data_IF_533942303722
#
_entry.id   IF_533942303722
#
_cell.length_a   1.000
_cell.length_b   1.000
_cell.length_c   1.000
_cell.angle_alpha   90.00
_cell.angle_beta   90.00
_cell.angle_gamma   90.00
#
_symmetry.space_group_name_H-M   'P 1'
#
loop_
_entity.id
_entity.type
_entity.pdbx_description
1 polymer ?
#
# COMPACT_ATOMS: atom_id res chain seq x y z
N UNK A 1 34.97 6.30 34.34
CA UNK A 1 33.82 6.95 34.91
C UNK A 1 33.29 7.16 33.48
N UNK A 2 32.13 6.25 33.07
CA UNK A 2 31.54 6.17 31.41
C UNK A 2 30.44 6.31 32.16
N UNK A 3 29.74 7.41 31.41
CA UNK A 3 27.89 8.03 31.95
C UNK A 3 27.22 7.30 30.90
N UNK A 4 26.71 5.97 31.11
CA UNK A 4 26.07 5.32 30.17
C UNK A 4 24.77 6.03 30.04
N UNK A 5 24.63 6.49 29.38
CA UNK A 5 23.15 7.47 28.64
C UNK A 5 21.82 6.36 28.40
N UNK A 6 21.33 5.78 29.40
CA UNK A 6 20.06 5.34 29.15
C UNK A 6 19.11 5.88 28.69
N UNK A 7 18.76 6.21 26.94
CA UNK A 7 17.51 6.95 26.66
C UNK A 7 16.68 5.64 26.97
N UNK A 8 15.69 5.60 28.14
CA UNK A 8 14.60 4.96 27.88
C UNK A 8 13.51 6.06 26.93
N UNK A 9 13.18 5.08 25.94
CA UNK A 9 12.16 5.31 24.82
C UNK A 9 10.47 5.95 26.18
N UNK A 10 10.77 7.11 25.87
CA UNK A 10 9.03 7.76 26.57
C UNK A 10 8.71 7.38 26.56
N UNK A 11 7.55 6.96 26.65
CA UNK A 11 5.95 7.25 27.39
C UNK A 11 5.42 8.13 26.33
N UNK A 12 4.09 7.92 25.34
CA UNK A 12 3.21 8.36 24.32
C UNK A 12 3.56 9.66 25.04
N UNK A 13 3.36 10.54 24.12
CA UNK A 13 3.53 11.70 24.64
C UNK A 13 2.34 12.70 25.42
N UNK A 14 2.22 12.91 26.58
CA UNK A 14 1.66 13.96 27.53
C UNK A 14 0.99 14.75 26.89
N UNK A 15 -0.17 14.33 26.93
CA UNK A 15 -1.59 14.88 25.93
C UNK A 15 -1.61 16.16 26.14
N UNK A 16 -0.92 17.38 25.25
CA UNK A 16 -1.64 18.55 25.16
C UNK A 16 -3.09 19.07 24.81
N UNK A 17 -3.71 20.03 25.64
CA UNK A 17 -5.10 19.66 25.15
C UNK A 17 -5.65 20.06 23.41
N UNK A 18 -4.94 20.45 22.44
CA UNK A 18 -5.30 20.52 21.22
C UNK A 18 -4.55 19.61 20.49
N UNK A 19 -3.82 18.64 20.29
CA UNK A 19 -3.39 17.41 19.31
C UNK A 19 -3.66 16.25 19.16
N UNK A 20 -4.22 16.15 20.17
CA UNK A 20 -4.58 14.77 20.43
C UNK A 20 -6.07 14.51 21.51
N UNK A 21 -7.31 15.67 21.13
CA UNK A 21 -8.54 15.28 21.77
C UNK A 21 -9.55 15.16 21.14
N UNK A 22 -9.41 14.98 20.12
CA UNK A 22 -10.65 14.21 19.50
C UNK A 22 -10.51 13.73 17.80
N UNK A 23 -8.92 12.67 18.44
CA UNK A 23 -8.96 11.72 17.41
C UNK A 23 -9.29 10.43 17.70
N UNK A 24 -9.74 9.40 17.48
CA UNK A 24 -9.26 7.89 18.22
C UNK A 24 -10.13 7.28 19.87
N UNK A 25 -11.67 7.65 19.45
CA UNK A 25 -12.29 7.17 20.51
C UNK A 25 -13.90 7.15 20.62
N UNK A 26 -14.61 7.34 19.46
CA UNK A 26 -15.49 6.54 18.51
C UNK A 26 -15.40 5.75 17.64
N UNK A 27 -15.23 4.23 17.78
CA UNK A 27 -15.74 2.75 17.27
C UNK A 27 -16.53 3.14 15.62
N UNK A 28 -16.14 2.81 14.82
CA UNK A 28 -16.85 2.83 13.46
C UNK A 28 -17.48 1.34 13.38
N UNK A 29 -19.34 0.88 13.76
CA UNK A 29 -19.27 -0.40 13.77
C UNK A 29 -19.42 -0.93 12.10
N UNK A 30 -19.81 -0.22 11.60
CA UNK A 30 -20.28 -0.19 9.95
C UNK A 30 -19.29 -0.27 9.14
N UNK A 31 -17.44 -0.12 10.03
CA UNK A 31 -16.19 -0.35 9.27
C UNK A 31 -16.37 -2.05 8.06
N UNK A 32 -15.84 -1.49 7.37
CA UNK A 32 -15.46 -2.90 6.21
C UNK A 32 -14.68 -3.49 6.63
N UNK A 33 -14.78 -4.68 6.59
CA UNK A 33 -13.70 -5.88 6.83
C UNK A 33 -12.20 -5.69 6.63
N UNK A 34 -11.52 -6.11 7.48
CA UNK A 34 -10.39 -5.38 6.73
C UNK A 34 -9.60 -4.12 7.11
N UNK A 35 -10.56 -2.98 8.01
CA UNK A 35 -10.08 -1.87 8.70
C UNK A 35 -10.90 -1.94 9.67
N UNK A 36 -10.58 -2.34 10.61
CA UNK A 36 -11.16 -2.17 11.92
C UNK A 36 -10.90 -0.92 12.46
N UNK A 37 -12.17 -0.05 13.00
CA UNK A 37 -11.85 0.66 14.01
C UNK A 37 -12.75 0.89 15.18
N UNK A 38 -11.73 -0.16 16.36
CA UNK A 38 -12.24 -0.34 17.37
C UNK A 38 -12.58 1.24 18.20
N UNK A 39 -11.58 2.18 17.89
CA UNK A 39 -11.80 3.62 18.48
C UNK A 39 -10.27 3.50 19.51
N UNK A 40 -9.63 2.68 20.38
CA UNK A 40 -8.31 2.82 20.74
C UNK A 40 -7.32 2.01 19.81
N UNK A 41 -6.09 2.21 20.26
CA UNK A 41 -5.04 1.59 19.59
C UNK A 41 -4.77 0.59 20.62
N UNK A 42 -4.14 -0.86 19.80
CA UNK A 42 -3.47 -1.14 20.30
C UNK A 42 -2.45 -1.46 21.54
N UNK A 43 -2.35 -1.72 22.64
CA UNK A 43 -1.45 -1.38 23.71
C UNK A 43 0.35 -1.60 22.89
N UNK A 44 1.16 -0.92 23.47
CA UNK A 44 2.74 -1.31 23.33
C UNK A 44 2.78 -3.01 23.41
N UNK A 45 4.11 -3.23 22.75
CA UNK A 45 4.45 -4.68 22.86
C UNK A 45 5.58 -4.97 24.49
N UNK A 46 5.55 -5.90 25.18
CA UNK A 46 6.00 -6.65 25.72
C UNK A 46 7.84 -5.96 25.36
N UNK A 47 8.66 -5.07 26.97
CA UNK A 47 9.66 -4.68 26.52
C UNK A 47 10.70 -5.75 26.39
N UNK A 48 10.48 -6.90 26.53
CA UNK A 48 11.46 -8.41 26.82
C UNK A 48 10.76 -9.16 25.09
N UNK A 49 10.24 -8.44 24.27
CA UNK A 49 10.29 -8.96 22.94
C UNK A 49 10.80 -7.95 22.09
N UNK A 50 11.58 -6.70 22.40
CA UNK A 50 12.15 -6.02 21.82
C UNK A 50 13.73 -6.37 22.34
N UNK A 51 14.03 -6.62 23.10
CA UNK A 51 15.41 -7.26 23.59
C UNK A 51 15.58 -8.79 22.74
N UNK A 52 14.69 -9.35 22.76
CA UNK A 52 15.16 -10.62 21.93
C UNK A 52 14.85 -10.42 20.44
N UNK A 53 14.45 -9.35 19.77
CA UNK A 53 14.41 -8.82 18.26
C UNK A 53 15.79 -8.70 18.04
N UNK A 54 16.57 -7.50 19.03
CA UNK A 54 17.58 -7.15 19.54
C UNK A 54 19.02 -8.09 18.84
N UNK A 55 18.72 -8.76 20.20
CA UNK A 55 19.49 -10.11 20.29
C UNK A 55 19.74 -11.00 19.28
N UNK A 56 18.28 -11.27 18.46
CA UNK A 56 18.03 -12.55 17.09
C UNK A 56 18.59 -11.50 15.76
N UNK A 57 17.98 -10.28 15.99
CA UNK A 57 18.61 -9.85 14.68
C UNK A 57 20.58 -9.64 14.56
N UNK A 58 20.94 -9.07 15.91
CA UNK A 58 22.34 -9.06 16.15
C UNK A 58 23.05 -10.28 15.77
N UNK A 59 22.37 -11.75 16.16
CA UNK A 59 23.12 -13.12 15.84
C UNK A 59 22.79 -13.31 14.57
N UNK A 60 21.89 -13.14 13.39
CA UNK A 60 21.74 -13.12 12.22
C UNK A 60 22.50 -12.28 11.60
N UNK A 61 22.85 -11.06 11.93
CA UNK A 61 23.97 -10.68 11.24
C UNK A 61 23.84 -9.68 9.99
N UNK A 62 24.42 -9.76 8.57
CA UNK A 62 24.41 -9.35 7.35
C UNK A 62 23.68 -10.11 6.70
N UNK A 63 23.65 -11.81 7.31
CA UNK A 63 22.47 -12.55 6.62
C UNK A 63 20.81 -12.51 6.96
N UNK A 64 20.54 -11.20 7.60
CA UNK A 64 18.62 -10.85 7.58
C UNK A 64 19.18 -9.68 7.13
N UNK A 65 17.92 -9.29 6.11
CA UNK A 65 17.66 -7.94 5.44
C UNK A 65 16.23 -7.90 5.87
N UNK A 66 15.74 -7.13 6.60
CA UNK A 66 14.34 -6.60 7.39
C UNK A 66 14.02 -5.23 6.45
N UNK A 67 12.72 -5.36 5.47
CA UNK A 67 11.97 -4.94 5.19
C UNK A 67 11.04 -4.04 5.71
N UNK A 68 10.50 -2.97 5.83
CA UNK A 68 9.52 -1.98 6.71
C UNK A 68 8.69 -1.36 5.49
N UNK A 69 7.27 -1.82 5.55
CA UNK A 69 6.74 -0.65 4.78
C UNK A 69 5.96 0.41 5.95
N UNK A 70 5.89 1.66 4.84
CA UNK A 70 5.23 2.80 5.61
C UNK A 70 4.16 2.89 6.71
N UNK A 71 3.72 1.90 6.42
CA UNK A 71 2.22 1.52 7.25
C UNK A 71 2.50 0.27 8.45
N UNK A 72 3.71 0.26 8.53
CA UNK A 72 3.83 -0.91 9.65
C UNK A 72 4.10 -0.17 10.98
N UNK A 73 3.83 -0.85 11.95
CA UNK A 73 3.56 -0.54 13.33
C UNK A 73 5.01 0.24 13.55
N UNK A 74 4.94 0.88 14.83
CA UNK A 74 6.41 1.48 15.02
C UNK A 74 7.37 0.87 15.76
N UNK A 75 6.91 -0.03 16.55
CA UNK A 75 7.85 -1.40 17.20
C UNK A 75 8.07 -2.51 16.31
N UNK A 76 7.27 -2.31 15.35
CA UNK A 76 7.97 -3.45 14.09
C UNK A 76 9.56 -2.37 13.16
N UNK A 77 8.91 -1.48 12.92
CA UNK A 77 9.39 -0.23 11.81
C UNK A 77 11.37 -0.55 12.51
N UNK A 78 11.36 -0.38 13.94
CA UNK A 78 12.19 0.07 14.69
C UNK A 78 13.37 -1.01 14.29
N UNK A 79 13.18 -1.82 13.51
CA UNK A 79 13.81 -3.23 13.60
C UNK A 79 13.93 -3.27 11.91
N UNK A 80 13.72 -2.65 11.11
CA UNK A 80 13.49 -2.19 9.53
C UNK A 80 15.43 -1.64 9.44
N UNK A 81 15.74 -2.43 8.42
CA UNK A 81 16.96 -2.25 8.00
C UNK A 81 16.65 -0.97 6.57
N UNK A 82 15.01 -1.15 6.04
CA UNK A 82 15.11 0.46 5.11
C UNK A 82 13.47 0.16 5.37
N UNK A 83 13.15 1.58 4.78
CA UNK A 83 11.75 1.89 4.82
C UNK A 83 11.36 2.52 4.08
N UNK A 84 9.77 1.87 3.13
CA UNK A 84 9.63 2.37 1.79
C UNK A 84 8.70 2.01 1.10
N UNK A 85 8.06 2.10 0.36
CA UNK A 85 6.72 1.80 -0.68
C UNK A 85 6.93 0.09 -1.31
N UNK A 86 6.44 -0.41 -1.67
CA UNK A 86 6.16 -1.64 -1.97
C UNK A 86 6.81 -1.59 -2.94
N UNK A 87 7.53 -0.79 -3.89
CA UNK A 87 8.49 -1.06 -4.96
C UNK A 87 10.18 -0.97 -4.56
N UNK A 88 9.69 0.33 -3.88
CA UNK A 88 11.32 0.30 -3.37
C UNK A 88 11.99 -0.80 -2.54
N UNK A 89 10.82 -1.15 -1.70
CA UNK A 89 10.98 -2.77 -0.95
C UNK A 89 11.81 -3.51 -1.53
N UNK A 90 11.00 -3.79 -3.07
CA UNK A 90 11.47 -5.11 -3.47
C UNK A 90 12.59 -5.17 -4.23
N UNK A 91 12.66 -3.96 -4.90
CA UNK A 91 14.60 -3.57 -5.45
C UNK A 91 15.46 -3.80 -4.51
N UNK A 92 15.38 -2.79 -3.07
CA UNK A 92 16.26 -2.55 -2.20
C UNK A 92 16.43 -4.00 -1.56
N UNK A 93 15.54 -5.18 -1.48
CA UNK A 93 15.83 -6.29 -1.58
C UNK A 93 16.83 -7.37 -2.28
N UNK A 94 16.45 -6.84 -3.94
CA UNK A 94 17.08 -7.37 -4.67
C UNK A 94 18.20 -7.03 -5.02
N UNK A 95 18.29 -6.00 -4.52
CA UNK A 95 20.25 -5.34 -4.21
C UNK A 95 21.26 -5.66 -3.25
N UNK A 96 20.50 -6.71 -2.51
CA UNK A 96 21.27 -7.24 -1.48
C UNK A 96 21.19 -8.61 -1.46
N UNK A 97 22.04 -9.19 -2.20
CA UNK A 97 22.27 -10.65 -2.50
C UNK A 97 23.32 -11.24 -1.88
N UNK A 98 24.00 -10.75 -1.20
CA UNK A 98 24.31 -11.02 0.70
C UNK A 98 23.51 -11.54 1.97
N UNK A 99 22.21 -11.15 2.39
CA UNK A 99 21.36 -11.24 2.43
C UNK A 99 20.48 -12.53 2.78
N UNK A 100 20.96 -13.88 2.56
CA UNK A 100 20.10 -15.07 2.77
C UNK A 100 18.57 -15.28 3.07
N UNK A 101 18.58 -14.13 3.94
CA UNK A 101 16.97 -14.17 4.46
C UNK A 101 16.47 -12.33 4.36
N UNK A 102 15.36 -12.56 3.88
CA UNK A 102 14.14 -11.43 3.64
C UNK A 102 13.57 -11.66 4.18
N UNK A 103 13.68 -10.50 5.21
CA UNK A 103 12.00 -10.35 6.52
C UNK A 103 11.31 -9.14 5.97
N UNK A 104 10.33 -9.51 5.47
CA UNK A 104 9.17 -8.61 4.89
C UNK A 104 8.01 -8.00 5.88
N UNK A 105 8.16 -7.22 6.41
CA UNK A 105 7.33 -6.56 7.49
C UNK A 105 6.40 -5.17 6.49
N UNK A 106 5.45 -6.28 5.91
CA UNK A 106 4.50 -5.57 5.11
C UNK A 106 2.96 -6.80 5.17
N UNK A 107 3.25 -7.08 3.50
CA UNK A 107 1.67 -7.97 3.65
C UNK A 107 1.99 -8.51 1.54
N UNK A 108 1.22 -10.25 1.82
CA UNK A 108 1.64 -10.71 0.95
C UNK A 108 2.04 -10.84 -0.05
N UNK A 109 1.35 -10.55 -0.71
CA UNK A 109 1.89 -9.39 -2.28
C UNK A 109 3.24 -8.49 -2.44
N UNK A 110 3.73 -8.23 -1.42
CA UNK A 110 4.84 -7.73 -1.45
C UNK A 110 5.74 -8.28 -1.00
N UNK A 111 5.68 -9.32 -0.64
CA UNK A 111 6.88 -10.16 -0.43
C UNK A 111 6.75 -11.26 -1.63
N UNK A 112 5.77 -11.67 -2.21
CA UNK A 112 5.64 -12.08 -3.87
C UNK A 112 6.82 -11.45 -4.73
N UNK A 113 6.26 -10.12 -4.45
CA UNK A 113 7.02 -9.26 -5.59
C UNK A 113 8.37 -8.64 -5.35
N UNK A 114 9.13 -8.85 -3.60
CA UNK A 114 10.33 -9.18 -3.35
C UNK A 114 10.94 -11.01 -3.89
N UNK A 115 9.96 -11.86 -3.46
CA UNK A 115 10.58 -12.96 -4.52
C UNK A 115 11.09 -13.69 -5.62
N UNK A 116 9.82 -12.36 -6.31
CA UNK A 116 10.23 -12.36 -7.73
C UNK A 116 11.45 -11.80 -8.27
N UNK A 117 11.95 -10.88 -7.63
CA UNK A 117 12.84 -10.35 -7.82
C UNK A 117 14.39 -10.18 -7.22
N UNK A 118 14.33 -10.56 -6.06
CA UNK A 118 15.27 -11.25 -5.28
C UNK A 118 15.96 -12.36 -6.10
N UNK A 119 17.00 -13.30 -5.98
CA UNK A 119 17.44 -14.48 -6.43
C UNK A 119 17.31 -15.69 -5.84
N UNK A 120 17.71 -16.88 -6.27
CA UNK A 120 17.53 -18.20 -5.96
C UNK A 120 17.84 -18.40 -4.69
N UNK A 121 19.07 -17.82 -4.06
CA UNK A 121 19.67 -17.84 -2.96
C UNK A 121 18.95 -17.40 -1.85
N UNK A 122 18.35 -16.50 -1.64
CA UNK A 122 17.63 -15.46 -1.02
C UNK A 122 15.90 -16.31 -0.81
N UNK A 123 15.68 -16.19 0.39
CA UNK A 123 14.73 -16.57 1.24
C UNK A 123 13.77 -15.50 1.35
N UNK A 124 12.45 -15.07 1.36
CA UNK A 124 11.60 -14.15 1.65
C UNK A 124 10.43 -14.68 2.42
N UNK A 125 10.97 -14.25 3.97
CA UNK A 125 10.05 -14.88 5.11
C UNK A 125 8.60 -13.51 5.20
N UNK A 126 8.12 -14.12 5.01
CA UNK A 126 6.33 -13.38 5.90
C UNK A 126 6.04 -13.52 6.91
N UNK A 127 6.46 -12.53 8.40
CA UNK A 127 6.18 -13.31 9.60
C UNK A 127 4.82 -13.85 9.80
N UNK A 128 3.78 -13.14 9.17
CA UNK A 128 2.65 -13.83 9.31
C UNK A 128 1.66 -14.04 8.13
N UNK A 129 1.38 -15.05 7.80
CA UNK A 129 1.25 -15.38 6.41
C UNK A 129 -0.42 -15.15 6.24
N UNK A 130 -1.12 -14.70 7.26
CA UNK A 130 -2.21 -13.84 7.09
C UNK A 130 -2.26 -12.39 6.93
N UNK A 131 -1.14 -11.85 7.16
CA UNK A 131 -0.64 -10.57 6.41
C UNK A 131 -1.12 -10.49 5.09
N UNK A 132 -2.50 -10.11 4.53
CA UNK A 132 -2.55 -9.87 3.35
C UNK A 132 -3.27 -8.84 2.79
N UNK A 133 -3.91 -8.52 1.58
CA UNK A 133 -4.14 -6.92 1.29
C UNK A 133 -5.86 -7.09 0.89
N UNK A 134 -6.73 -6.92 1.47
CA UNK A 134 -7.94 -7.06 1.27
C UNK A 134 -8.76 -6.82 -0.51
N UNK A 135 -7.93 -5.58 -1.15
CA UNK A 135 -8.07 -4.99 -2.03
C UNK A 135 -7.08 -5.80 -3.08
N UNK A 136 -5.95 -6.63 -3.16
CA UNK A 136 -5.05 -7.36 -3.33
C UNK A 136 -5.95 -8.69 -4.24
N UNK A 137 -6.98 -9.66 -2.89
CA UNK A 137 -7.99 -10.63 -2.70
C UNK A 137 -9.12 -9.48 -3.68
N UNK A 138 -9.55 -8.61 -4.04
CA UNK A 138 -10.58 -8.07 -4.79
C UNK A 138 -10.66 -8.81 -6.04
N UNK A 139 -9.23 -9.10 -6.61
CA UNK A 139 -9.23 -9.56 -7.98
C UNK A 139 -8.37 -10.99 -8.29
N UNK A 140 -9.47 -12.10 -8.37
CA UNK A 140 -9.12 -13.89 -8.52
C UNK A 140 -7.96 -13.58 -10.15
N UNK A 141 -7.08 -14.82 -10.46
CA UNK A 141 -6.71 -14.96 -11.81
C UNK A 141 -8.15 -15.83 -12.37
N UNK A 142 -8.78 -16.69 -11.87
CA UNK A 142 -10.38 -16.72 -12.88
C UNK A 142 -10.66 -15.51 -13.24
N UNK A 143 -11.17 -14.72 -12.02
CA UNK A 143 -11.96 -13.71 -12.26
C UNK A 143 -11.55 -12.64 -13.56
N UNK A 144 -10.18 -12.70 -13.69
CA UNK A 144 -9.49 -11.71 -14.77
C UNK A 144 -9.48 -12.24 -16.02
N UNK A 145 -9.20 -13.23 -15.71
CA UNK A 145 -9.23 -14.46 -17.16
C UNK A 145 -10.67 -14.56 -17.81
N UNK A 146 -11.75 -14.41 -17.25
CA UNK A 146 -12.86 -14.35 -17.40
C UNK A 146 -13.38 -12.86 -18.05
N UNK A 147 -13.07 -12.03 -17.30
CA UNK A 147 -12.87 -10.92 -17.32
C UNK A 147 -12.34 -10.33 -18.98
N UNK A 148 -11.31 -10.97 -19.52
CA UNK A 148 -10.25 -10.84 -20.55
C UNK A 148 -11.26 -11.80 -21.81
N UNK A 149 -11.89 -12.59 -21.37
CA UNK A 149 -12.96 -13.25 -22.43
C UNK A 149 -14.08 -12.51 -22.82
N UNK A 150 -14.88 -11.69 -21.52
CA UNK A 150 -15.36 -10.96 -21.85
C UNK A 150 -15.18 -9.52 -22.81
N UNK A 151 -13.98 -9.07 -22.79
CA UNK A 151 -13.50 -8.35 -23.83
C UNK A 151 -13.21 -8.71 -24.86
N UNK A 152 -12.43 -10.01 -25.17
CA UNK A 152 -12.27 -10.52 -26.42
C UNK A 152 -13.71 -10.73 -27.16
N UNK A 153 -14.85 -11.19 -26.83
CA UNK A 153 -16.47 -11.51 -26.96
C UNK A 153 -16.94 -9.83 -27.58
N UNK A 154 -16.16 -9.00 -26.69
CA UNK A 154 -17.08 -7.58 -26.99
C UNK A 154 -16.01 -7.19 -28.11
N UNK A 155 -14.92 -7.98 -28.83
CA UNK A 155 -13.75 -7.51 -29.72
C UNK A 155 -12.97 -6.15 -29.52
N UNK A 156 -12.65 -6.16 -28.05
CA UNK A 156 -11.92 -4.84 -27.78
C UNK A 156 -10.36 -5.49 -27.61
N UNK A 157 -10.22 -6.86 -27.15
CA UNK A 157 -9.27 -7.52 -26.23
C UNK A 157 -8.01 -6.94 -26.78
N UNK A 158 -8.33 -6.84 -27.83
CA UNK A 158 -6.32 -6.69 -28.65
C UNK A 158 -6.03 -5.19 -29.01
N UNK A 159 -6.95 -4.19 -28.59
CA UNK A 159 -6.41 -2.73 -28.35
C UNK A 159 -6.74 -2.60 -26.45
N UNK A 160 -6.98 -3.24 -25.96
CA UNK A 160 -6.78 -2.89 -24.52
C UNK A 160 -5.51 -3.41 -24.12
N UNK A 161 -4.58 -2.98 -23.32
CA UNK A 161 -4.00 -3.03 -22.22
C UNK A 161 -4.16 -3.50 -20.51
N UNK A 162 -3.57 -4.10 -20.04
CA UNK A 162 -3.77 -4.26 -18.59
C UNK A 162 -2.40 -3.59 -18.22
N UNK A 163 -3.57 -2.84 -17.11
CA UNK A 163 -2.27 -2.16 -16.28
C UNK A 163 -3.01 -2.32 -14.56
N UNK A 164 -1.99 -3.14 -13.94
CA UNK A 164 -1.98 -3.94 -12.54
C UNK A 164 -1.33 -3.04 -11.81
N UNK A 165 -2.07 -2.40 -10.54
CA UNK A 165 -1.37 -1.62 -9.25
C UNK A 165 -0.30 -3.02 -8.49
N UNK A 166 0.64 -2.29 -8.53
CA UNK A 166 0.99 -3.40 -6.91
C UNK A 166 0.78 -4.25 -6.13
N UNK A 167 -0.43 -3.67 -5.35
CA UNK A 167 -1.31 -4.47 -4.81
C UNK A 167 -2.24 -5.21 -5.49
N UNK A 168 -1.50 -6.45 -6.20
CA UNK A 168 -2.28 -7.49 -6.85
C UNK A 168 -1.37 -8.52 -6.32
N UNK A 169 -2.23 -10.16 -6.44
CA UNK A 169 -1.48 -11.04 -6.39
C UNK A 169 -0.10 -11.10 -7.82
N UNK A 170 0.37 -12.49 -7.73
CA UNK A 170 1.67 -12.65 -8.26
C UNK A 170 1.22 -13.10 -9.42
N UNK A 171 -0.07 -13.76 -9.52
CA UNK A 171 -0.73 -14.60 -10.70
C UNK A 171 -1.04 -13.21 -11.48
N UNK A 172 -1.92 -12.34 -10.83
CA UNK A 172 -2.56 -11.36 -11.54
C UNK A 172 -1.11 -10.32 -12.41
N UNK A 173 -0.34 -10.08 -11.95
CA UNK A 173 0.80 -9.28 -12.09
C UNK A 173 1.49 -10.51 -13.71
N UNK A 174 1.22 -12.04 -13.30
CA UNK A 174 1.73 -12.49 -14.67
C UNK A 174 0.66 -12.49 -15.65
N UNK A 175 -0.38 -12.55 -15.40
CA UNK A 175 -1.36 -11.84 -16.54
C UNK A 175 -1.24 -11.06 -17.15
N UNK A 176 -1.35 -9.71 -16.32
CA UNK A 176 -0.94 -8.42 -17.06
C UNK A 176 0.79 -8.91 -17.81
N UNK A 177 1.70 -9.69 -17.57
CA UNK A 177 2.90 -9.17 -17.71
C UNK A 177 2.43 -10.46 -19.62
N UNK A 178 1.94 -11.56 -19.13
CA UNK A 178 1.65 -12.36 -20.67
C UNK A 178 0.76 -11.30 -21.73
N UNK A 179 -0.15 -10.43 -21.03
CA UNK A 179 -1.16 -9.76 -22.33
C UNK A 179 0.02 -8.54 -22.46
N UNK A 180 0.93 -8.47 -22.31
CA UNK A 180 2.11 -7.21 -22.54
C UNK A 180 1.85 -6.04 -21.94
N UNK A 181 0.83 -6.28 -21.00
CA UNK A 181 0.59 -4.81 -19.90
C UNK A 181 2.07 -4.59 -18.90
N UNK A 182 1.74 -4.16 -18.53
CA UNK A 182 2.69 -3.31 -16.99
C UNK A 182 2.06 -3.00 -15.56
N UNK A 183 3.24 -3.16 -14.56
CA UNK A 183 2.86 -3.25 -13.45
C UNK A 183 2.77 -1.57 -13.08
N UNK A 184 1.91 -0.90 -11.85
CA UNK A 184 1.84 0.76 -11.44
C UNK A 184 2.07 0.62 -10.33
N UNK A 185 2.71 1.90 -9.18
CA UNK A 185 2.23 2.22 -8.22
C UNK A 185 1.56 3.64 -8.26
N UNK A 186 0.97 3.98 -6.79
CA UNK A 186 0.68 5.63 -6.41
C UNK A 186 1.43 6.25 -6.84
N UNK A 187 2.76 6.29 -7.52
CA UNK A 187 3.88 7.19 -7.16
C UNK A 187 3.86 7.24 -9.18
N UNK A 188 3.57 6.16 -9.51
CA UNK A 188 3.62 6.37 -11.05
C UNK A 188 2.47 5.56 -12.31
N UNK A 189 1.56 5.82 -11.39
CA UNK A 189 0.08 5.24 -12.25
C UNK A 189 0.17 6.78 -13.58
N UNK A 190 0.43 7.29 -13.47
CA UNK A 190 0.14 8.49 -14.80
C UNK A 190 0.68 8.08 -15.54
N UNK A 191 2.19 7.67 -15.54
CA UNK A 191 3.62 6.94 -16.78
C UNK A 191 3.07 5.94 -16.70
N UNK A 192 2.52 5.05 -16.42
CA UNK A 192 2.12 3.96 -16.36
C UNK A 192 1.20 3.54 -17.90
N UNK A 193 -0.22 4.74 -17.45
CA UNK A 193 -1.53 4.71 -17.93
C UNK A 193 -0.77 5.28 -19.58
N UNK A 194 -0.15 6.48 -19.45
CA UNK A 194 0.40 7.22 -20.69
C UNK A 194 1.34 6.33 -21.41
N UNK A 195 1.93 5.53 -20.86
CA UNK A 195 2.67 4.34 -22.03
C UNK A 195 1.62 3.33 -22.43
N UNK A 196 0.94 2.65 -21.67
CA UNK A 196 -0.23 1.97 -22.07
C UNK A 196 -1.23 2.42 -23.32
N UNK A 197 -1.65 3.79 -23.38
CA UNK A 197 -2.26 4.47 -24.40
C UNK A 197 -1.59 4.68 -25.47
N UNK A 198 0.22 4.43 -25.12
CA UNK A 198 0.99 4.08 -26.76
C UNK A 198 0.54 2.99 -27.32
N UNK A 199 0.64 2.46 -26.44
CA UNK A 199 1.00 0.69 -26.83
C UNK A 199 -1.15 0.08 -27.46
N UNK A 200 -2.14 0.63 -27.00
CA UNK A 200 -3.23 0.37 -26.83
C UNK A 200 -4.41 1.47 -26.66
N UNK A 201 -5.69 1.52 -27.00
CA UNK A 201 -6.64 2.28 -27.18
C UNK A 201 -7.10 1.91 -25.68
N UNK A 202 -6.96 1.52 -24.87
CA UNK A 202 -8.25 1.33 -23.87
C UNK A 202 -6.96 0.42 -23.26
N UNK A 203 -7.57 0.25 -21.47
CA UNK A 203 -6.96 0.39 -20.26
C UNK A 203 -7.61 -0.56 -19.52
N UNK A 204 -7.58 -1.20 -19.02
CA UNK A 204 -7.73 -2.58 -18.22
C UNK A 204 -7.24 -2.37 -16.81
N UNK A 205 -8.09 -1.81 -15.90
CA UNK A 205 -7.12 -0.97 -14.67
C UNK A 205 -7.39 -1.95 -13.46
N UNK A 206 -6.60 -2.48 -12.65
CA UNK A 206 -6.69 -3.52 -11.65
C UNK A 206 -5.89 -3.22 -10.47
N UNK A 207 -6.47 -3.66 -9.08
CA UNK A 207 -7.57 -3.95 -8.84
C UNK A 207 -8.43 -2.51 -8.03
N UNK A 208 -7.50 -1.19 -8.00
CA UNK A 208 -8.14 -0.28 -7.33
C UNK A 208 -8.91 0.76 -8.16
N UNK A 209 -10.18 0.90 -8.50
CA UNK A 209 -10.81 1.53 -9.21
C UNK A 209 -10.67 3.17 -9.38
N UNK A 210 -10.44 3.44 -7.84
CA UNK A 210 -10.15 4.86 -7.63
C UNK A 210 -9.00 5.51 -7.99
N UNK A 211 -7.69 4.60 -7.43
CA UNK A 211 -6.56 5.01 -8.47
C UNK A 211 -6.39 5.28 -9.69
N UNK A 212 -7.21 3.95 -10.82
CA UNK A 212 -7.05 3.85 -12.02
C UNK A 212 -8.12 5.24 -12.08
N UNK A 213 -9.52 5.63 -11.86
CA UNK A 213 -10.20 6.32 -12.08
C UNK A 213 -9.46 7.92 -11.84
N UNK A 214 -9.26 8.28 -11.03
CA UNK A 214 -8.20 9.59 -10.17
C UNK A 214 -7.31 9.89 -11.41
N UNK A 215 -6.74 9.10 -11.25
CA UNK A 215 -5.16 9.51 -12.48
C UNK A 215 -5.58 9.86 -13.81
N UNK A 216 -6.77 8.84 -14.68
CA UNK A 216 -7.53 9.15 -15.44
C UNK A 216 -7.94 10.65 -15.71
N UNK A 217 -8.61 11.02 -14.92
CA UNK A 217 -9.51 12.05 -15.00
C UNK A 217 -8.88 13.18 -14.19
N UNK A 218 -8.06 13.13 -13.28
CA UNK A 218 -7.21 14.32 -12.63
C UNK A 218 -5.90 14.57 -13.73
N UNK A 219 -5.51 13.63 -13.76
CA UNK A 219 -3.81 14.08 -14.53
C UNK A 219 -3.70 13.53 -15.68
N UNK A 220 -4.58 13.13 -16.58
CA UNK A 220 -4.80 12.33 -17.74
C UNK A 220 -5.84 13.38 -18.99
N UNK A 221 -6.61 14.20 -18.12
CA UNK A 221 -8.03 15.03 -18.72
C UNK A 221 -8.94 14.25 -19.04
N UNK A 222 -9.27 13.02 -18.66
CA UNK A 222 -10.17 12.53 -19.24
C UNK A 222 -11.58 12.91 -18.28
N UNK A 223 -12.49 12.71 -19.10
CA UNK A 223 -14.26 12.49 -18.06
C UNK A 223 -14.28 11.14 -17.52
N UNK A 224 -15.45 11.18 -16.33
CA UNK A 224 -15.78 10.40 -15.67
C UNK A 224 -16.63 9.66 -16.38
N UNK A 225 -17.06 10.07 -17.59
CA UNK A 225 -17.95 9.01 -18.68
C UNK A 225 -16.74 7.94 -19.98
N UNK A 226 -15.43 8.61 -19.68
CA UNK A 226 -14.93 7.67 -20.75
C UNK A 226 -13.82 6.23 -19.78
N UNK A 227 -14.89 6.56 -18.34
CA UNK A 227 -14.45 5.38 -17.27
C UNK A 227 -15.71 4.10 -16.52
N UNK A 228 -15.33 3.32 -17.21
CA UNK A 228 -16.68 1.73 -16.71
C UNK A 228 -15.97 1.26 -15.53
N UNK A 229 -16.82 0.77 -15.05
CA UNK A 229 -16.39 -0.68 -13.71
C UNK A 229 -16.99 -1.43 -13.73
N UNK A 230 -16.25 -2.60 -14.26
CA UNK A 230 -16.25 -3.70 -14.52
C UNK A 230 -16.05 -4.73 -12.96
N UNK A 231 -17.10 -4.92 -12.38
CA UNK A 231 -18.07 -6.13 -11.14
C UNK A 231 -17.67 -7.64 -11.95
N UNK A 232 -17.14 -7.87 -11.26
CA UNK A 232 -16.32 -9.67 -11.12
C UNK A 232 -17.41 -10.44 -10.98
N UNK A 233 -18.50 -9.70 -9.97
CA UNK A 233 -19.69 -10.61 -9.55
C UNK A 233 -20.92 -10.36 -10.05
N UNK A 234 -21.16 -9.67 -11.42
CA UNK A 234 -21.88 -9.80 -12.24
C UNK A 234 -21.49 -10.46 -14.08
N UNK A 235 -22.48 -10.82 -14.34
CA UNK A 235 -22.71 -11.22 -15.93
C UNK A 235 -22.00 -9.99 -16.55
N UNK A 236 -21.21 -9.96 -17.55
CA UNK A 236 -20.17 -9.85 -17.87
C UNK A 236 -19.67 -8.69 -17.42
N UNK A 237 -19.29 -8.13 -16.17
CA UNK A 237 -18.91 -7.37 -15.42
C UNK A 237 -19.58 -6.27 -15.21
N UNK A 238 -21.52 -7.02 -15.04
CA UNK A 238 -22.04 -5.54 -15.69
C UNK A 238 -22.17 -4.39 -16.58
N UNK A 239 -21.47 -4.47 -17.97
CA UNK A 239 -21.53 -3.43 -18.59
C UNK A 239 -22.34 -4.19 -19.93
N UNK A 240 -22.47 -3.89 -20.67
CA UNK A 240 -22.67 -3.79 -22.22
C UNK A 240 -21.88 -3.89 -23.35
N UNK A 241 -21.50 -4.72 -24.23
CA UNK A 241 -20.53 -4.81 -24.70
C UNK A 241 -20.38 -3.02 -25.81
N UNK A 242 -21.41 -2.67 -25.43
CA UNK A 242 -21.42 -0.89 -26.10
C UNK A 242 -20.67 -0.22 -25.24
N UNK A 243 -20.89 0.10 -23.64
CA UNK A 243 -20.21 0.51 -22.98
C UNK A 243 -18.75 0.06 -22.79
N UNK A 244 -18.50 -1.29 -23.07
CA UNK A 244 -17.03 -1.34 -22.98
C UNK A 244 -15.95 -0.66 -24.42
N UNK A 245 -16.95 -1.05 -25.45
CA UNK A 245 -16.46 -0.12 -26.64
C UNK A 245 -16.38 1.03 -26.69
N UNK A 246 -17.12 1.81 -25.86
CA UNK A 246 -17.22 3.71 -25.60
C UNK A 246 -15.91 3.67 -24.66
N UNK A 247 -15.71 2.92 -23.62
CA UNK A 247 -15.03 3.15 -22.41
C UNK A 247 -13.27 2.94 -23.01
N UNK A 248 -12.49 3.90 -22.43
CA UNK A 248 -11.50 4.08 -22.43
C UNK A 248 -10.69 3.38 -21.43
N UNK A 249 -11.25 3.34 -20.38
CA UNK A 249 -10.52 2.89 -19.08
C UNK A 249 -11.65 1.87 -18.40
N UNK A 250 -11.41 0.76 -18.02
CA UNK A 250 -12.13 -0.58 -17.81
C UNK A 250 -11.27 -0.80 -16.61
N UNK A 251 -11.96 -0.11 -15.52
CA UNK A 251 -12.00 -0.13 -14.19
C UNK A 251 -12.39 -1.30 -13.01
N UNK A 252 -11.49 -1.95 -12.40
CA UNK A 252 -11.84 -3.14 -11.60
C UNK A 252 -12.68 -2.66 -10.33
N UNK A 253 -13.62 -3.40 -10.03
CA UNK A 253 -14.46 -3.19 -8.54
C UNK A 253 -13.47 -3.26 -7.57
N UNK A 254 -12.16 -3.18 -7.53
CA UNK A 254 -11.79 -3.31 -6.19
C UNK A 254 -11.74 -2.11 -5.25
N UNK A 255 -11.17 -1.41 -4.58
CA UNK A 255 -10.87 -0.51 -3.49
C UNK A 255 -10.05 -0.94 -2.01
N UNK A 256 -9.29 0.06 -1.99
CA UNK A 256 -8.71 0.31 0.03
C UNK A 256 -9.88 0.25 0.67
N UNK A 257 -9.95 -0.55 1.36
CA UNK A 257 -10.66 -0.23 2.71
C UNK A 257 -10.48 0.59 3.44
N UNK A 258 -9.28 1.55 3.48
CA UNK A 258 -8.65 2.54 4.32
C UNK A 258 -9.29 3.87 3.83
N UNK A 259 -8.72 4.13 2.33
CA UNK A 259 -9.11 5.17 1.93
C UNK A 259 -10.27 5.84 1.31
N UNK A 260 -11.18 4.16 0.89
CA UNK A 260 -12.18 4.25 0.90
C UNK A 260 -13.57 5.16 1.77
N UNK A 261 -13.13 4.80 3.17
CA UNK A 261 -13.43 5.63 4.29
C UNK A 261 -13.71 6.99 4.34
N UNK A 262 -12.63 7.50 3.62
CA UNK A 262 -12.56 8.99 3.89
C UNK A 262 -13.93 9.18 3.00
N UNK A 263 -14.88 10.95 3.44
CA UNK A 263 -15.72 10.92 2.55
C UNK A 263 -15.62 12.17 2.43
N UNK A 264 -16.38 13.46 1.34
CA UNK A 264 -16.61 14.61 1.16
C UNK A 264 -16.57 15.38 2.77
N UNK A 265 -17.72 14.43 4.03
CA UNK A 265 -18.05 15.31 4.63
C UNK A 265 -16.91 15.62 5.51
N UNK A 266 -16.07 14.40 5.63
CA UNK A 266 -14.47 14.37 6.25
C UNK A 266 -13.78 15.11 6.02
N UNK A 267 -13.79 15.48 4.57
CA UNK A 267 -12.80 16.95 4.25
C UNK A 267 -13.03 18.34 4.55
N UNK A 268 -14.75 18.55 5.01
CA UNK A 268 -15.25 19.13 5.31
C UNK A 268 -15.90 19.44 6.41
N UNK A 269 -15.61 18.46 7.48
CA UNK A 269 -15.40 18.68 9.08
C UNK A 269 -13.77 19.13 9.43
N UNK A 270 -13.13 18.57 8.65
CA UNK A 270 -11.51 18.55 9.21
C UNK A 270 -11.11 20.69 8.50
N UNK A 271 -12.27 21.51 7.30
CA UNK A 271 -11.77 22.57 7.27
C UNK A 271 -12.82 23.36 8.25
N UNK A 272 -13.49 23.02 8.94
CA UNK A 272 -14.04 23.59 9.94
C UNK A 272 -13.68 23.50 10.53
N UNK A 273 -13.30 22.61 11.78
CA UNK A 273 -12.50 21.90 12.81
C UNK A 273 -11.31 23.08 12.29
N UNK A 274 -10.44 23.00 11.39
CA UNK A 274 -8.53 23.67 11.80
C UNK A 274 -8.41 24.67 10.23
N UNK A 275 -9.45 26.21 9.90
CA UNK A 275 -9.24 27.20 9.39
C UNK A 275 -7.64 27.03 9.26
N UNK A 276 -7.47 27.43 7.86
CA UNK A 276 -6.34 27.32 6.92
C UNK A 276 -5.45 26.05 6.83
N UNK A 277 -6.12 24.72 6.93
CA UNK A 277 -5.34 23.83 7.11
C UNK A 277 -5.74 23.02 5.07
N UNK A 278 -3.88 22.84 5.26
CA UNK A 278 -3.93 21.92 3.92
C UNK A 278 -4.68 20.11 3.76
N UNK A 279 -5.31 20.51 2.91
CA UNK A 279 -5.70 18.62 2.55
C UNK A 279 -5.19 17.95 1.63
N UNK A 280 -4.45 16.76 2.71
CA UNK A 280 -3.35 15.92 1.57
C UNK A 280 -3.72 14.63 1.58
N UNK A 281 -4.12 14.04 0.19
CA UNK A 281 -4.85 12.53 0.19
C UNK A 281 -4.30 11.89 -0.42
N UNK A 282 -4.42 10.45 -0.37
CA UNK A 282 -3.91 8.98 -1.13
C UNK A 282 -4.85 9.31 -2.37
N UNK A 283 -4.09 8.84 -3.64
CA UNK A 283 -4.87 8.65 -4.94
C UNK A 283 -6.01 7.29 -4.49
N UNK A 284 -6.04 6.74 -3.96
CA UNK A 284 -6.96 5.69 -3.87
C UNK A 284 -8.28 5.97 -3.10
N UNK A 285 -8.18 7.48 -2.41
CA UNK A 285 -9.43 7.84 -1.89
C UNK A 285 -10.79 8.06 -2.97
N UNK A 286 -11.68 8.20 -2.88
CA UNK A 286 -12.90 8.19 -3.70
C UNK A 286 -12.54 9.50 -4.35
N UNK A 287 -13.33 9.80 -5.51
CA UNK A 287 -13.07 10.36 -6.69
C UNK A 287 -13.79 12.14 -6.01
N UNK A 288 -14.89 11.84 -4.83
CA UNK A 288 -15.44 13.30 -4.23
C UNK A 288 -14.14 13.93 -3.71
N UNK A 289 -13.34 12.94 -2.58
CA UNK A 289 -12.13 13.46 -2.04
C UNK A 289 -10.87 13.88 -2.29
N UNK A 290 -10.70 12.98 -3.56
CA UNK A 290 -9.46 13.07 -4.35
C UNK A 290 -9.98 14.61 -4.99
N UNK A 291 -11.09 15.17 -5.16
CA UNK A 291 -11.76 16.41 -5.83
C UNK A 291 -11.53 17.63 -5.39
N UNK A 292 -12.14 17.15 -3.93
CA UNK A 292 -11.93 17.98 -2.46
C UNK A 292 -10.47 18.33 -1.39
N UNK A 293 -9.66 17.76 -2.43
CA UNK A 293 -8.21 17.82 -1.37
C UNK A 293 -7.40 18.67 -2.33
N UNK A 294 -6.46 19.42 -1.66
CA UNK A 294 -5.81 20.16 -1.92
C UNK A 294 -4.61 19.76 -2.67
N UNK A 295 -4.19 18.88 -2.04
CA UNK A 295 -3.00 18.06 -2.36
C UNK A 295 -3.28 16.38 -2.99
N UNK A 296 -2.81 15.91 -3.93
CA UNK A 296 -3.14 14.86 -3.91
C UNK A 296 -1.75 13.73 -4.59
N UNK A 297 -1.65 13.00 -3.56
CA UNK A 297 -0.03 11.83 -4.07
C UNK A 297 0.22 10.66 -3.14
N UNK A 298 0.98 9.70 -3.37
CA UNK A 298 1.88 8.59 -2.91
C UNK A 298 1.97 8.85 -1.50
N UNK A 299 2.50 7.74 -0.92
CA UNK A 299 2.98 7.69 0.94
C UNK A 299 4.09 8.87 0.22
N UNK A 300 5.01 8.38 -0.45
CA UNK A 300 6.41 9.16 -0.98
C UNK A 300 6.00 10.61 -0.86
N UNK A 301 4.91 11.12 -1.52
CA UNK A 301 4.50 12.23 -1.92
C UNK A 301 4.57 12.83 -0.46
N UNK A 302 3.78 12.31 0.00
CA UNK A 302 2.82 12.84 1.58
C UNK A 302 4.48 13.31 2.46
N UNK A 303 5.30 12.01 2.67
CA UNK A 303 6.35 12.67 3.42
C UNK A 303 7.16 13.47 2.88
N UNK A 304 7.58 14.01 1.49
CA UNK A 304 8.05 14.91 0.55
C UNK A 304 7.87 16.40 1.23
N UNK A 305 6.14 16.11 0.98
CA UNK A 305 5.64 17.71 1.03
C UNK A 305 5.41 18.18 2.42
N UNK A 306 5.62 16.66 3.17
CA UNK A 306 5.71 17.24 4.63
C UNK A 306 7.16 18.00 5.07
N UNK A 307 8.05 17.28 4.72
CA UNK A 307 9.39 17.39 5.06
C UNK A 307 9.76 18.95 4.14
N UNK A 308 8.97 19.02 3.33
CA UNK A 308 9.33 20.42 2.74
C UNK A 308 8.45 21.86 3.23
N UNK A 309 7.69 21.18 3.77
CA UNK A 309 6.68 22.40 4.43
C UNK A 309 7.17 23.44 5.52
N UNK A 310 6.80 24.64 5.01
CA UNK A 310 7.16 25.33 6.63
C UNK A 310 6.47 25.28 7.48
N UNK A 311 7.68 25.62 8.89
CA UNK A 311 7.13 25.63 10.24
C UNK A 311 5.68 26.35 10.56
N UNK A 312 4.68 25.51 11.17
CA UNK A 312 3.36 25.97 11.55
C UNK A 312 2.33 26.24 10.27
N UNK A 313 2.33 25.14 9.44
CA UNK A 313 1.46 25.23 8.44
C UNK A 313 0.65 24.23 9.16
N UNK A 314 -0.41 23.96 8.83
CA UNK A 314 -1.67 22.68 9.30
C UNK A 314 -1.66 22.38 7.92
N UNK A 315 -2.39 20.80 8.44
CA UNK A 315 -1.97 20.06 7.51
C UNK A 315 -3.43 18.56 7.73
N UNK A 316 -3.97 18.33 6.87
CA UNK A 316 -4.66 17.29 7.25
C UNK A 316 -4.51 15.76 6.34
N UNK A 317 -4.49 14.65 6.74
CA UNK A 317 -3.72 13.64 5.69
C UNK A 317 -4.79 12.49 5.88
N UNK A 318 -4.62 12.34 4.57
CA UNK A 318 -5.58 11.50 4.29
C UNK A 318 -5.25 9.91 3.73
N UNK A 319 -4.54 9.10 4.66
CA UNK A 319 -4.24 7.91 4.53
C UNK A 319 -3.80 7.20 5.82
N UNK A 320 -2.68 5.82 5.56
CA UNK A 320 -3.27 5.03 6.98
C UNK A 320 -2.63 5.83 7.69
N UNK A 321 -3.33 5.60 9.19
CA UNK A 321 -3.05 6.61 10.20
C UNK A 321 -1.58 6.10 11.17
N UNK A 322 -0.82 5.01 10.91
CA UNK A 322 0.52 5.03 11.71
C UNK A 322 1.52 5.74 11.01
N UNK A 323 0.95 6.22 9.27
CA UNK A 323 2.43 7.29 8.73
C UNK A 323 2.03 7.98 9.53
N UNK A 324 0.51 8.86 9.84
CA UNK A 324 0.16 10.18 9.65
C UNK A 324 1.11 10.41 11.05
N UNK A 325 1.11 9.28 12.08
CA UNK A 325 1.52 9.78 13.19
C UNK A 325 2.58 10.07 13.47
N UNK A 326 3.52 9.32 12.98
CA UNK A 326 4.85 8.71 12.41
C UNK A 326 5.47 10.29 12.16
N UNK A 327 4.61 10.59 10.87
CA UNK A 327 4.52 12.42 10.51
C UNK A 327 4.67 13.39 11.34
N UNK A 328 3.12 13.36 12.01
CA UNK A 328 3.00 14.43 13.28
C UNK A 328 4.07 14.21 14.56
N UNK A 329 4.92 13.29 14.49
CA UNK A 329 5.96 13.31 15.71
C UNK A 329 7.57 13.68 15.22
N UNK A 330 7.46 13.07 13.90
CA UNK A 330 8.45 13.83 13.32
C UNK A 330 8.89 15.28 12.82
N UNK A 331 7.44 16.02 12.75
CA UNK A 331 7.25 17.58 12.23
C UNK A 331 6.65 17.53 13.62
N UNK A 332 6.97 18.13 14.77
CA UNK A 332 6.91 18.80 16.01
C UNK A 332 6.17 20.11 16.22
N UNK A 333 6.96 20.96 14.98
CA UNK A 333 7.03 22.38 14.34
C UNK A 333 5.19 22.70 13.67
N UNK A 334 4.62 21.61 12.99
CA UNK A 334 3.82 21.63 11.89
C UNK A 334 2.22 21.04 13.21
N UNK A 335 0.99 21.37 12.39
CA UNK A 335 0.20 20.71 12.65
C UNK A 335 -0.29 19.91 12.02
N UNK A 336 -0.42 18.35 12.22
CA UNK A 336 -1.04 17.38 11.59
C UNK A 336 -1.79 16.87 12.29
N UNK A 337 -2.81 16.83 11.32
CA UNK A 337 -3.90 15.51 11.58
C UNK A 337 -4.93 14.58 10.87
N UNK A 338 -4.85 13.57 11.11
CA UNK A 338 -5.56 12.61 10.56
C UNK A 338 -6.91 13.04 9.81
N UNK A 339 -7.38 12.83 8.36
CA UNK A 339 -8.45 12.96 7.99
C UNK A 339 -9.58 13.24 8.37
N UNK A 340 -9.65 11.67 9.22
CA UNK A 340 -10.97 11.37 9.53
C UNK A 340 -11.00 11.36 11.35
N UNK A 341 -12.38 11.42 11.90
CA UNK A 341 -12.13 11.03 13.38
C UNK A 341 -12.00 9.88 13.96
N UNK A 342 -12.03 8.85 13.03
CA UNK A 342 -12.18 7.34 13.65
C UNK A 342 -11.01 7.26 13.34
N UNK A 343 -10.41 6.21 14.09
CA UNK A 343 -9.55 5.43 14.17
C UNK A 343 -9.56 4.44 13.45
N UNK A 344 -8.56 4.31 12.17
CA UNK A 344 -8.45 3.14 11.34
C UNK A 344 -7.50 2.91 10.81
N UNK A 345 -6.88 2.00 11.30
CA UNK A 345 -5.80 1.17 10.86
C UNK A 345 -6.08 -0.06 9.54
N UNK A 346 -4.96 -0.05 9.14
CA UNK A 346 -4.97 -1.76 8.00
C UNK A 346 -4.93 -2.59 8.66
N UNK A 347 -5.96 -3.41 8.97
CA UNK A 347 -5.81 -4.18 10.07
C UNK A 347 -5.05 -5.52 9.23
N UNK A 348 -4.58 -6.21 7.74
CA UNK A 348 -4.01 -6.92 7.57
C UNK A 348 -2.19 -6.40 8.01
N UNK A 349 -2.41 -5.10 7.51
CA UNK A 349 -0.57 -4.65 7.63
C UNK A 349 -0.09 -4.53 9.50
N UNK A 350 -1.25 -4.26 10.53
CA UNK A 350 -1.26 -4.45 11.23
C UNK A 350 -0.75 -5.98 12.14
N UNK A 351 -1.28 -7.39 11.10
CA UNK A 351 -0.92 -8.38 11.70
C UNK A 351 0.71 -8.71 11.90
N UNK A 352 1.22 -8.15 11.20
CA UNK A 352 2.76 -8.10 12.23
C UNK A 352 2.89 -7.13 13.01
N UNK A 353 3.08 -7.77 13.99
CA UNK A 353 3.28 -6.99 15.36
C UNK A 353 4.87 -7.60 15.92
N UNK A 354 5.39 -7.34 16.93
CA UNK A 354 6.61 -7.65 17.44
C UNK A 354 6.74 -9.58 17.79
N UNK A 355 5.54 -10.04 18.71
CA UNK A 355 5.77 -10.94 18.59
C UNK A 355 5.93 -12.05 17.13
N UNK A 356 4.84 -11.64 16.14
CA UNK A 356 5.24 -12.00 15.04
C UNK A 356 7.13 -12.50 14.07
N UNK A 357 7.50 -10.89 14.17
CA UNK A 357 9.10 -10.59 14.11
C UNK A 357 9.75 -11.60 15.33
N UNK A 358 9.72 -11.15 16.03
CA UNK A 358 10.93 -11.98 16.98
C UNK A 358 10.82 -13.26 16.52
N UNK A 359 9.12 -13.63 16.66
CA UNK A 359 9.10 -15.25 16.38
C UNK A 359 9.81 -15.76 15.23
N UNK A 360 10.12 -14.80 14.06
CA UNK A 360 10.32 -15.12 12.51
C UNK A 360 11.85 -15.22 12.83
N UNK A 361 12.28 -14.10 13.59
CA UNK A 361 14.08 -13.90 13.65
C UNK A 361 14.58 -15.10 14.12
N UNK A 362 13.80 -15.24 15.73
CA UNK A 362 14.44 -16.35 16.52
C UNK A 362 14.53 -17.51 16.06
N UNK A 363 13.29 -17.96 15.02
CA UNK A 363 13.36 -19.03 14.21
C UNK A 363 14.67 -19.55 13.41
N UNK A 364 15.01 -18.57 12.38
CA UNK A 364 16.03 -18.07 11.38
C UNK A 364 17.51 -18.25 12.36
N UNK A 365 17.32 -18.37 13.80
CA UNK A 365 18.95 -18.39 14.64
C UNK A 365 19.02 -19.37 14.66
N UNK A 366 17.45 -20.55 15.14
CA UNK A 366 17.62 -21.46 15.21
C UNK A 366 17.95 -22.72 13.70
N UNK A 367 17.90 -21.59 12.82
CA UNK A 367 17.79 -22.43 11.48
C UNK A 367 16.83 -23.16 11.01
N UNK A 368 15.52 -22.74 11.13
CA UNK A 368 14.48 -22.83 10.54
C UNK A 368 13.73 -21.69 10.10
N UNK A 369 13.33 -21.84 8.69
CA UNK A 369 12.62 -20.63 8.13
C UNK A 369 10.94 -20.68 7.91
N UNK A 370 10.71 -19.87 8.70
CA UNK A 370 9.23 -19.95 8.53
C UNK A 370 8.31 -19.44 7.74
N UNK A 371 7.20 -19.58 7.21
CA UNK A 371 6.85 -18.70 6.21
C UNK A 371 7.16 -18.18 5.18
N UNK A 372 8.09 -19.12 4.23
CA UNK A 372 8.33 -18.58 2.68
C UNK A 372 7.90 -18.67 2.13
N UNK A 373 7.71 -17.43 1.41
CA UNK A 373 7.11 -17.00 0.12
C UNK A 373 7.59 -17.40 -0.88
N UNK A 374 7.42 -18.00 -1.76
CA UNK A 374 7.86 -18.66 -3.12
C UNK A 374 6.89 -18.55 -4.34
N UNK A 375 7.20 -18.18 -5.31
CA UNK A 375 6.52 -17.88 -6.58
C UNK A 375 6.65 -19.05 -7.18
N UNK A 376 5.61 -19.66 -7.83
CA UNK A 376 6.11 -20.35 -9.65
C UNK A 376 7.08 -19.50 -10.11
N UNK A 377 7.66 -20.40 -11.23
CA UNK A 377 8.25 -20.35 -12.01
C UNK A 377 7.65 -20.35 -13.20
N UNK A 378 6.72 -20.25 -13.52
CA UNK A 378 6.12 -19.74 -14.91
C UNK A 378 5.13 -18.19 -14.29
N UNK A 379 4.75 -18.22 -13.27
CA UNK A 379 4.02 -16.96 -12.77
C UNK A 379 5.44 -16.06 -12.47
N UNK A 380 6.36 -16.38 -11.99
CA UNK A 380 7.82 -15.35 -11.29
C UNK A 380 7.86 -15.10 -13.12
N UNK A 381 8.07 -15.93 -13.95
CA UNK A 381 8.77 -15.33 -15.57
C UNK A 381 7.84 -14.34 -16.23
N UNK A 382 6.60 -14.24 -16.17
CA UNK A 382 5.35 -13.27 -16.65
C UNK A 382 5.03 -12.09 -15.26
N UNK A 383 5.33 -12.38 -14.46
CA UNK A 383 5.21 -11.31 -13.58
C UNK A 383 6.80 -10.53 -13.29
N UNK A 384 7.34 -11.27 -13.73
CA UNK A 384 8.85 -10.36 -13.62
C UNK A 384 8.67 -9.39 -15.09
N UNK A 385 8.16 -9.98 -16.40
CA UNK A 385 7.83 -9.14 -17.85
C UNK A 385 7.05 -8.00 -17.32
N UNK A 386 6.18 -7.71 -16.43
CA UNK A 386 5.73 -6.81 -16.19
C UNK A 386 5.90 -5.57 -15.26
N UNK A 387 6.69 -5.97 -14.15
CA UNK A 387 7.90 -5.53 -13.01
C UNK A 387 8.61 -4.92 -14.29
N UNK A 388 9.33 -5.60 -15.17
CA UNK A 388 10.64 -4.96 -15.76
C UNK A 388 9.66 -3.54 -16.86
N UNK A 389 8.83 -4.19 -17.31
CA UNK A 389 8.20 -2.61 -17.43
C UNK A 389 8.19 -1.52 -17.27
N UNK A 390 7.32 -2.25 -15.86
CA UNK A 390 7.16 -0.35 -14.66
C UNK A 390 8.51 0.18 -14.46
N UNK A 391 9.75 -0.83 -14.55
CA UNK A 391 10.52 -0.21 -14.36
C UNK A 391 11.56 0.74 -15.63
N UNK A 392 11.20 0.39 -16.66
CA UNK A 392 11.38 0.80 -18.28
C UNK A 392 10.64 1.87 -18.35
N UNK A 393 9.76 2.68 -17.31
CA UNK A 393 8.75 3.50 -17.54
C UNK A 393 9.73 4.91 -17.99
N UNK A 394 9.28 5.94 -18.59
CA UNK A 394 10.29 7.02 -18.92
C UNK A 394 9.92 7.98 -17.44
#
# INVERSE_FOLDING_TARGET
MTTTITETYGVDPTPTPLALLLLGREADPNSERGVECPGDLPPASDPNLVERARAAKAALGDRVFILGHHYQRDEVIEFADVTGDSFKLARDAAARPEAEYIVFCGVHFMAESADILTGDAQQVVLPDLAAGCSMADMATAEQVAECWDVLTDAGIADVTVPVSYMNSSADIKAFTGRHGGTICTSSNAKRALEWAFEQGQKVLFLPDQHLGRNTAVRDMGFSLDDCVVYNPHRPNGGLTAEQLRDAKMILWRGHCSVHGRFSLDSVNDVRERIPGVTVLVHPECKHEVVAAADMVGSTEYIIKALDAAEPGTKWAIGTELNLVRRLAKAHPDKEIVFLDRAVCFCSTMNRIDLPHLVWALESLVEGRVPNVITVDPETEKYAKAALDRMLALP
#
